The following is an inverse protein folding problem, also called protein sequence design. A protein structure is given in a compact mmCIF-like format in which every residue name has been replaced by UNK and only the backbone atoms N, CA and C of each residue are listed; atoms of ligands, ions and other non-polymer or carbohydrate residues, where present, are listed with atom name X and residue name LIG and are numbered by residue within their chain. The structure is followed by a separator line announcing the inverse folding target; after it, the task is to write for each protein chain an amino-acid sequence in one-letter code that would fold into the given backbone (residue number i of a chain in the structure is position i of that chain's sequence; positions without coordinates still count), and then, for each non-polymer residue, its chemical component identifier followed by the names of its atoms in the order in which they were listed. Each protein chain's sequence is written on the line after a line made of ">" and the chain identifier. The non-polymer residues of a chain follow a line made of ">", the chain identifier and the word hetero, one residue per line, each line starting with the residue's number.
data_IF_803107481800
#
_entry.id   IF_803107481800
#
_cell.length_a   1.000
_cell.length_b   1.000
_cell.length_c   1.000
_cell.angle_alpha   90.00
_cell.angle_beta   90.00
_cell.angle_gamma   90.00
#
_symmetry.space_group_name_H-M   'P 1'
#
loop_
_entity.id
_entity.type
_entity.pdbx_description
1 polymer ?
#
# COMPACT_ATOMS: atom_id res chain seq x y z
N UNK A 1 26.42 -59.30 -23.10
CA UNK A 1 27.27 -59.03 -21.95
C UNK A 1 26.76 -57.08 -22.34
N UNK A 2 25.64 -57.00 -22.41
CA UNK A 2 24.38 -56.58 -21.40
C UNK A 2 25.50 -55.26 -20.31
N UNK A 3 25.01 -54.24 -20.13
CA UNK A 3 24.27 -52.94 -19.23
C UNK A 3 23.70 -52.42 -19.61
N UNK A 4 22.27 -52.39 -19.64
CA UNK A 4 21.46 -50.75 -19.95
C UNK A 4 21.46 -50.39 -18.56
N UNK A 5 21.48 -48.91 -18.57
CA UNK A 5 21.55 -47.78 -17.32
C UNK A 5 20.56 -46.58 -17.84
N UNK A 6 19.47 -46.47 -17.67
CA UNK A 6 18.57 -45.57 -18.03
C UNK A 6 18.48 -44.54 -17.09
N UNK A 7 18.90 -43.09 -17.28
CA UNK A 7 18.95 -41.87 -16.65
C UNK A 7 17.77 -41.84 -16.25
N UNK A 8 17.10 -41.62 -15.06
CA UNK A 8 16.14 -40.80 -14.49
C UNK A 8 16.19 -39.82 -13.90
N UNK A 9 15.70 -38.94 -14.71
CA UNK A 9 15.32 -37.61 -14.70
C UNK A 9 14.19 -37.11 -13.07
N UNK A 10 14.66 -37.21 -12.41
CA UNK A 10 14.19 -36.90 -11.34
C UNK A 10 13.36 -35.27 -11.42
N UNK A 11 12.10 -35.05 -11.80
CA UNK A 11 11.55 -33.84 -11.78
C UNK A 11 11.62 -33.22 -10.61
N UNK A 12 11.50 -32.84 -9.76
CA UNK A 12 10.78 -32.20 -8.73
C UNK A 12 9.71 -30.86 -9.29
N UNK A 13 8.92 -31.04 -8.78
CA UNK A 13 7.75 -30.30 -9.13
C UNK A 13 7.01 -29.42 -7.96
N UNK A 14 7.75 -28.41 -7.81
CA UNK A 14 7.61 -27.31 -6.43
C UNK A 14 5.98 -27.04 -6.99
N UNK A 15 5.13 -27.90 -6.31
CA UNK A 15 3.49 -27.57 -6.04
C UNK A 15 3.90 -26.02 -5.52
N UNK A 16 3.66 -25.06 -5.84
CA UNK A 16 3.44 -23.57 -5.67
C UNK A 16 1.95 -23.63 -5.12
N UNK A 17 1.61 -23.71 -3.61
CA UNK A 17 -0.04 -23.40 -3.30
C UNK A 17 -0.13 -21.88 -3.42
N UNK A 18 -0.56 -21.39 -4.30
CA UNK A 18 -1.37 -20.20 -4.22
C UNK A 18 -2.13 -20.11 -3.44
N UNK A 19 -1.83 -19.59 -2.14
CA UNK A 19 -3.08 -19.26 -1.33
C UNK A 19 -4.10 -18.28 -2.12
N UNK A 20 -5.15 -17.82 -1.38
CA UNK A 20 -5.72 -16.48 -1.80
C UNK A 20 -5.38 -14.93 -1.99
N UNK A 21 -5.66 -14.94 -3.06
CA UNK A 21 -4.46 -13.64 -3.76
C UNK A 21 -5.26 -12.33 -3.51
N UNK A 22 -5.56 -11.62 -2.17
CA UNK A 22 -5.97 -10.70 -1.83
C UNK A 22 -5.74 -9.07 -2.58
N UNK A 23 -6.87 -8.98 -3.35
CA UNK A 23 -6.64 -7.91 -4.56
C UNK A 23 -6.43 -6.87 -3.92
N UNK A 24 -5.45 -5.63 -4.28
CA UNK A 24 -4.40 -4.48 -3.76
C UNK A 24 -4.89 -3.19 -4.65
N UNK A 25 -4.82 -2.03 -3.90
CA UNK A 25 -4.45 -0.90 -4.62
C UNK A 25 -2.46 -0.28 -4.03
N UNK A 26 -2.82 0.90 -4.70
CA UNK A 26 -1.52 1.50 -4.64
C UNK A 26 -2.06 2.85 -4.63
N UNK A 27 -1.73 3.58 -2.98
CA UNK A 27 -1.84 4.78 -2.72
C UNK A 27 -0.58 5.09 -2.20
N UNK A 28 -0.18 6.69 -3.26
CA UNK A 28 1.09 7.30 -2.38
C UNK A 28 0.65 7.99 -1.76
N UNK A 29 1.58 8.29 -0.52
CA UNK A 29 1.28 9.34 0.54
C UNK A 29 2.73 10.13 -0.12
N UNK A 30 2.26 11.63 0.08
CA UNK A 30 3.40 12.76 0.41
C UNK A 30 3.32 13.34 0.73
N UNK A 31 4.46 14.14 0.96
CA UNK A 31 5.19 15.37 2.06
C UNK A 31 5.55 16.39 0.84
N UNK A 32 5.07 17.48 0.48
CA UNK A 32 5.11 18.32 0.00
C UNK A 32 6.26 19.41 0.48
N UNK A 33 6.23 19.02 1.44
CA UNK A 33 7.17 20.39 2.22
C UNK A 33 8.78 19.57 2.60
N UNK A 34 8.85 18.09 2.18
CA UNK A 34 10.35 17.71 2.36
C UNK A 34 10.38 17.22 0.80
N UNK A 35 9.59 17.28 -0.03
CA UNK A 35 9.94 16.44 -1.37
C UNK A 35 9.74 14.99 -1.56
N UNK A 36 9.21 14.42 -0.04
CA UNK A 36 9.53 13.30 0.12
C UNK A 36 7.97 12.46 -0.31
N UNK A 37 8.19 11.27 -0.62
CA UNK A 37 7.13 10.41 -0.68
C UNK A 37 6.92 8.92 -0.79
N UNK A 38 6.01 7.91 -0.69
CA UNK A 38 6.20 6.82 -0.90
C UNK A 38 4.73 6.05 -1.17
N UNK A 39 4.83 5.17 -2.14
CA UNK A 39 3.99 4.47 -2.76
C UNK A 39 3.45 3.04 -1.71
N UNK A 40 2.27 3.35 -0.89
CA UNK A 40 1.61 1.99 -0.01
C UNK A 40 0.90 0.96 -0.94
N UNK A 41 0.79 -0.17 -0.73
CA UNK A 41 0.53 -1.38 -1.50
C UNK A 41 -0.73 -1.70 -0.39
N UNK A 42 -1.80 -1.39 -0.76
CA UNK A 42 -3.47 -1.22 0.63
C UNK A 42 -4.30 -2.73 -0.55
N UNK A 43 -4.64 -3.96 0.80
CA UNK A 43 -5.35 -4.88 0.01
C UNK A 43 -6.63 -4.28 0.58
N UNK A 44 -7.53 -4.38 -0.42
CA UNK A 44 -9.23 -4.29 -0.40
C UNK A 44 -9.84 -4.95 0.69
N UNK A 45 -10.64 -4.39 2.02
CA UNK A 45 -11.58 -4.10 2.64
C UNK A 45 -10.84 -5.16 4.02
N UNK A 46 -9.72 -4.27 4.09
CA UNK A 46 -8.63 -5.09 5.27
C UNK A 46 -7.85 -3.32 6.13
N UNK A 47 -8.19 -3.46 7.18
CA UNK A 47 -7.81 -1.90 7.54
C UNK A 47 -6.45 -1.40 7.84
N UNK A 48 -5.71 -1.01 7.29
CA UNK A 48 -4.10 -0.63 7.84
C UNK A 48 -3.87 0.51 8.69
N UNK A 49 -2.77 0.21 9.52
CA UNK A 49 -2.29 1.29 10.18
C UNK A 49 -0.91 1.75 9.61
N UNK A 50 -1.17 3.13 9.11
CA UNK A 50 -0.34 3.90 8.28
C UNK A 50 0.73 3.79 8.59
N UNK A 51 1.06 3.84 9.87
CA UNK A 51 2.33 3.76 10.53
C UNK A 51 3.12 2.59 9.90
N UNK A 52 2.83 1.71 10.06
CA UNK A 52 3.19 0.19 9.35
C UNK A 52 3.32 -0.17 7.93
N UNK A 53 2.59 0.83 7.15
CA UNK A 53 3.02 0.70 6.05
C UNK A 53 3.83 1.73 5.65
N UNK A 54 4.05 2.51 6.25
CA UNK A 54 5.19 3.83 6.18
C UNK A 54 7.11 3.27 7.13
N UNK A 55 6.52 2.60 7.67
CA UNK A 55 7.87 2.16 8.93
C UNK A 55 9.09 1.80 7.45
N UNK A 56 10.17 2.50 7.94
CA UNK A 56 11.30 2.33 7.01
C UNK A 56 11.35 2.93 5.62
N UNK A 57 10.07 4.15 5.21
CA UNK A 57 9.81 4.74 4.25
C UNK A 57 10.48 5.71 3.84
N UNK A 58 10.86 6.61 2.72
CA UNK A 58 11.41 8.04 2.82
C UNK A 58 10.32 9.02 3.95
N UNK A 59 9.53 8.46 3.86
CA UNK A 59 8.54 9.55 5.13
C UNK A 59 8.18 8.94 6.69
N UNK A 60 9.29 7.99 6.49
CA UNK A 60 9.74 8.14 8.04
C UNK A 60 11.05 8.34 9.17
N UNK A 61 10.68 9.91 9.70
CA UNK A 61 11.44 9.91 9.99
C UNK A 61 11.54 10.14 11.68
N UNK A 62 12.16 8.76 12.04
CA UNK A 62 12.22 8.36 13.63
C UNK A 62 10.59 8.44 13.99
N UNK A 63 9.62 7.02 13.44
CA UNK A 63 8.38 6.73 13.97
C UNK A 63 7.54 7.71 13.71
N UNK A 64 7.65 9.32 12.97
CA UNK A 64 7.38 10.28 12.78
C UNK A 64 6.92 10.36 11.03
N UNK A 65 5.81 10.45 10.88
CA UNK A 65 4.94 9.69 9.45
C UNK A 65 4.52 11.39 9.13
N UNK A 66 5.12 12.29 8.46
CA UNK A 66 4.57 13.56 8.19
C UNK A 66 4.14 13.60 6.46
N UNK A 67 3.16 13.89 6.41
CA UNK A 67 2.38 13.85 5.12
C UNK A 67 1.34 15.54 4.72
N UNK A 68 1.41 15.13 3.87
CA UNK A 68 0.30 16.91 3.28
C UNK A 68 -0.59 16.06 2.43
N UNK A 69 -0.75 15.28 1.53
CA UNK A 69 -0.95 14.58 0.80
C UNK A 69 -1.50 13.16 0.83
N UNK A 70 -2.40 12.67 -0.32
CA UNK A 70 -2.57 11.25 -0.22
C UNK A 70 -3.12 11.09 -2.00
N UNK A 71 -2.79 9.97 -2.50
CA UNK A 71 -3.20 10.05 -4.39
C UNK A 71 -3.00 8.70 -4.44
N UNK A 72 -4.59 8.37 -4.99
CA UNK A 72 -4.88 6.50 -6.11
C UNK A 72 -3.77 6.48 -7.17
N UNK A 73 -3.01 5.97 -7.00
CA UNK A 73 -2.18 5.75 -8.05
C UNK A 73 -2.27 4.39 -8.98
N UNK A 74 -3.52 3.52 -8.47
CA UNK A 74 -3.71 2.39 -9.76
C UNK A 74 -5.34 2.07 -9.22
N UNK A 75 -5.60 1.11 -10.21
CA UNK A 75 -6.99 0.35 -10.08
C UNK A 75 -8.20 1.48 -9.88
N UNK A 76 -8.32 2.29 -10.65
CA UNK A 76 -8.90 3.38 -11.35
C UNK A 76 -10.56 3.44 -11.83
N UNK A 77 -10.76 1.62 -11.46
CA UNK A 77 -12.09 1.85 -11.94
C UNK A 77 -12.76 1.35 -10.43
N UNK A 78 -14.14 1.65 -9.88
CA UNK A 78 -14.47 1.39 -8.69
C UNK A 78 -13.38 0.83 -7.28
N UNK A 79 -12.70 2.16 -7.00
CA UNK A 79 -12.24 2.15 -6.13
C UNK A 79 -12.10 3.63 -5.00
N UNK A 80 -12.40 3.09 -3.84
CA UNK A 80 -12.40 4.32 -2.85
C UNK A 80 -11.83 3.73 -1.86
N UNK A 81 -10.78 5.34 -1.11
CA UNK A 81 -9.73 4.81 -0.23
C UNK A 81 -10.21 5.53 1.08
N UNK A 82 -10.34 5.36 2.52
CA UNK A 82 -10.85 6.09 3.27
C UNK A 82 -9.61 6.14 4.22
N UNK A 83 -8.84 7.39 4.28
CA UNK A 83 -7.82 7.96 5.32
C UNK A 83 -8.30 8.60 6.56
N UNK A 84 -8.50 7.10 7.45
CA UNK A 84 -8.87 8.21 8.87
C UNK A 84 -8.07 8.33 9.71
N UNK A 85 -8.03 9.79 10.17
CA UNK A 85 -7.23 10.71 10.96
C UNK A 85 -7.82 10.70 11.81
N UNK A 86 -7.17 11.40 13.23
CA UNK A 86 -7.62 11.20 14.49
C UNK A 86 -9.35 11.82 15.09
N UNK A 87 -9.08 13.03 14.03
CA UNK A 87 -10.37 14.11 14.35
C UNK A 87 -10.97 13.74 12.92
N UNK A 88 -10.63 13.53 11.96
CA UNK A 88 -11.48 13.56 10.42
C UNK A 88 -11.20 12.23 9.35
N UNK A 89 -11.95 11.78 8.63
CA UNK A 89 -11.61 10.82 7.50
C UNK A 89 -11.58 11.56 5.95
N UNK A 90 -10.49 11.46 5.63
CA UNK A 90 -10.30 11.58 4.32
C UNK A 90 -10.02 10.92 3.00
N UNK A 91 -11.39 10.71 2.11
CA UNK A 91 -11.54 9.78 1.00
C UNK A 91 -11.18 10.29 -0.78
N UNK A 92 -10.25 9.00 -1.11
CA UNK A 92 -10.13 9.49 -2.47
C UNK A 92 -11.00 8.77 -2.94
N UNK A 93 -11.71 8.64 -4.33
CA UNK A 93 -12.06 7.57 -5.13
C UNK A 93 -11.47 7.73 -6.71
N UNK A 94 -11.97 6.74 -7.46
CA UNK A 94 -11.63 6.44 -9.21
C UNK A 94 -11.74 8.47 -9.74
N UNK A 95 -12.53 8.55 -9.52
CA UNK A 95 -12.98 9.92 -10.05
C UNK A 95 -12.31 11.15 -9.01
N UNK A 96 -12.22 11.21 -7.80
CA UNK A 96 -11.04 11.94 -7.02
C UNK A 96 -10.24 11.13 -6.45
N UNK A 97 -8.82 11.63 -6.88
CA UNK A 97 -8.06 10.63 -7.17
C UNK A 97 -7.01 11.08 -6.15
N UNK A 98 -6.66 12.26 -5.85
CA UNK A 98 -6.24 13.27 -5.04
C UNK A 98 -6.86 13.73 -3.92
N UNK A 99 -6.07 14.29 -2.99
CA UNK A 99 -6.97 15.19 -1.85
C UNK A 99 -5.32 15.31 -0.66
N UNK A 100 -5.29 16.66 -0.96
CA UNK A 100 -4.41 17.33 0.57
C UNK A 100 -5.29 17.63 1.68
N UNK A 101 -4.71 17.20 2.75
CA UNK A 101 -5.07 16.80 3.94
C UNK A 101 -4.58 17.84 4.95
N UNK A 102 -3.33 18.42 4.58
CA UNK A 102 -2.60 19.56 5.38
C UNK A 102 -2.12 20.45 4.57
N UNK A 103 -1.76 21.56 5.09
CA UNK A 103 -0.93 22.67 4.56
C UNK A 103 1.00 22.51 4.54
N UNK A 104 1.41 22.64 3.59
CA UNK A 104 2.49 22.86 3.57
C UNK A 104 3.52 22.86 4.29
N UNK A 105 2.97 24.25 4.97
CA UNK A 105 4.01 24.89 6.39
C UNK A 105 3.44 24.22 7.57
N UNK A 106 2.49 22.92 7.55
CA UNK A 106 2.37 22.85 8.36
C UNK A 106 1.77 20.91 8.40
N UNK A 107 2.62 19.78 7.73
CA UNK A 107 2.46 18.50 7.80
C UNK A 107 1.70 17.65 8.67
N UNK A 108 0.80 17.05 8.29
CA UNK A 108 0.20 16.09 9.55
C UNK A 108 1.09 14.73 9.93
N UNK A 109 1.03 14.78 11.17
CA UNK A 109 2.46 13.08 11.52
C UNK A 109 0.67 12.04 11.74
N UNK A 110 0.90 10.84 10.64
CA UNK A 110 -0.03 9.89 10.21
C UNK A 110 0.21 8.61 11.55
N UNK A 111 1.33 8.87 12.33
CA UNK A 111 1.59 7.72 13.40
C UNK A 111 0.27 7.07 14.01
N UNK A 112 -0.92 7.27 14.08
CA UNK A 112 -2.11 7.22 14.65
C UNK A 112 -3.76 6.87 13.24
N UNK A 113 -3.07 7.13 12.24
CA UNK A 113 -4.20 7.29 11.09
C UNK A 113 -4.29 5.67 10.76
N UNK A 114 -5.07 5.64 10.05
CA UNK A 114 -5.32 3.86 9.74
C UNK A 114 -5.97 4.34 8.00
N UNK A 115 -6.11 3.38 7.23
CA UNK A 115 -6.55 3.45 6.15
C UNK A 115 -6.69 2.14 5.89
N UNK A 116 -8.43 1.75 4.95
CA UNK A 116 -9.04 1.20 4.33
C UNK A 116 -9.26 1.44 2.92
N UNK A 117 -9.05 0.92 1.96
CA UNK A 117 -9.74 0.50 0.39
C UNK A 117 -10.84 -0.26 0.37
N UNK A 118 -11.63 0.29 -0.40
CA UNK A 118 -12.66 -0.94 -0.88
C UNK A 118 -13.03 -1.10 -2.31
N UNK A 119 -13.49 -1.69 -3.45
CA UNK A 119 -13.51 -2.47 -4.36
C UNK A 119 -14.88 -2.31 -5.03
N UNK A 120 -15.43 -1.16 -6.02
CA UNK A 120 -16.87 -1.32 -5.47
C UNK A 120 -17.86 -1.62 -7.56
#
# INVERSE_FOLDING_TARGET
>A
MQFTTILSAALLAVVASAGPIIPTTTVQFSNEASGRNFNAVIPFGVTQSVATLLAGSPLDSGHTFLATSFFLQSNFQGVQCYLQLPHYTVTITEQHTYQGFAPVSNPLDLVNAQITCYKY
#
